data_IF_650984512155
#
_entry.id   IF_650984512155
#
_cell.length_a   1.000
_cell.length_b   1.000
_cell.length_c   1.000
_cell.angle_alpha   90.00
_cell.angle_beta   90.00
_cell.angle_gamma   90.00
#
_symmetry.space_group_name_H-M   'P 1'
#
loop_
_entity.id
_entity.type
_entity.pdbx_description
1 polymer ?
#
# COMPACT_ATOMS: atom_id res chain seq x y z
N UNK A 1 6.12 21.25 4.44
CA UNK A 1 4.53 20.50 4.21
C UNK A 1 4.31 20.24 3.06
N UNK A 2 3.65 19.02 2.64
CA UNK A 2 3.34 18.63 1.26
C UNK A 2 3.47 16.99 1.05
N UNK A 3 3.06 16.85 0.09
CA UNK A 3 2.90 15.31 -0.23
C UNK A 3 4.56 14.30 -0.21
N UNK A 4 4.44 13.47 0.02
CA UNK A 4 5.72 12.67 0.67
C UNK A 4 6.40 12.22 -0.75
N UNK A 5 6.20 12.17 -1.61
CA UNK A 5 5.93 11.18 -2.78
C UNK A 5 5.98 12.61 -4.24
N UNK A 6 5.44 13.61 -4.08
CA UNK A 6 4.94 14.02 -5.01
C UNK A 6 5.17 16.02 -5.31
N UNK A 7 5.93 16.07 -5.97
CA UNK A 7 5.93 17.55 -5.74
C UNK A 7 5.06 18.38 -6.31
N UNK A 8 4.64 20.00 -6.44
CA UNK A 8 3.62 20.49 -6.29
C UNK A 8 3.31 20.48 -7.61
N UNK A 9 3.88 20.09 -8.71
CA UNK A 9 3.30 20.34 -9.99
C UNK A 9 2.85 18.70 -10.57
N UNK A 10 2.65 17.80 -9.09
CA UNK A 10 2.03 16.06 -9.04
C UNK A 10 3.02 15.27 -10.17
N UNK A 11 4.24 15.71 -9.78
CA UNK A 11 5.13 14.21 -10.06
C UNK A 11 6.20 14.01 -9.25
N UNK A 12 6.58 12.54 -9.15
CA UNK A 12 7.67 12.08 -8.24
C UNK A 12 8.72 13.18 -8.23
N UNK A 13 9.05 13.80 -6.57
CA UNK A 13 10.70 14.24 -6.48
C UNK A 13 11.84 13.31 -6.79
N UNK A 14 12.02 14.64 -7.82
CA UNK A 14 13.56 13.67 -8.46
C UNK A 14 14.85 13.37 -7.33
N UNK A 15 14.13 13.24 -6.30
CA UNK A 15 15.75 12.76 -5.10
C UNK A 15 14.43 12.05 -4.16
N UNK A 16 13.78 11.50 -5.04
CA UNK A 16 13.01 10.05 -4.13
C UNK A 16 13.77 9.05 -3.59
N UNK A 17 14.43 8.76 -4.82
CA UNK A 17 15.92 7.28 -4.48
C UNK A 17 16.87 7.59 -3.17
N UNK A 18 17.35 9.62 -2.97
CA UNK A 18 18.19 9.74 -1.92
C UNK A 18 17.33 9.71 -0.78
N UNK A 19 15.69 10.40 -0.52
CA UNK A 19 14.81 10.69 0.45
C UNK A 19 14.72 9.64 1.06
N UNK A 20 14.37 8.40 0.21
CA UNK A 20 13.90 6.94 0.96
C UNK A 20 14.95 6.11 1.38
N UNK A 21 15.83 6.19 0.70
CA UNK A 21 17.64 5.45 1.10
C UNK A 21 17.76 6.45 2.25
N UNK A 22 18.01 7.27 2.89
CA UNK A 22 18.19 8.15 4.02
C UNK A 22 17.52 7.27 4.92
N UNK A 23 16.27 7.29 4.63
CA UNK A 23 15.25 6.64 5.50
C UNK A 23 15.63 5.09 6.00
N UNK A 24 15.85 4.67 5.27
CA UNK A 24 16.86 3.10 5.45
C UNK A 24 17.63 3.28 6.12
N UNK A 25 18.64 4.22 5.68
CA UNK A 25 20.19 4.32 6.10
C UNK A 25 19.79 4.30 7.65
N UNK A 26 19.04 5.26 8.50
CA UNK A 26 18.74 5.92 9.33
C UNK A 26 18.13 5.19 10.29
N UNK A 27 17.04 4.08 9.85
CA UNK A 27 16.12 2.74 10.16
C UNK A 27 17.49 1.87 10.84
N UNK A 28 18.87 1.87 9.98
CA UNK A 28 19.90 0.75 10.12
C UNK A 28 20.58 0.96 11.11
N UNK A 29 21.08 2.34 11.17
CA UNK A 29 21.98 2.81 12.41
C UNK A 29 21.54 3.40 13.39
N UNK A 30 20.32 3.31 13.60
CA UNK A 30 19.13 3.61 15.27
C UNK A 30 19.32 2.01 15.23
N UNK A 31 18.69 0.90 14.28
CA UNK A 31 18.96 -0.30 14.75
C UNK A 31 20.33 -1.02 15.23
N UNK A 32 21.16 -0.30 15.09
CA UNK A 32 22.88 -0.94 15.24
C UNK A 32 23.14 -0.43 16.85
N UNK A 33 22.24 0.75 17.24
CA UNK A 33 22.64 1.83 18.26
C UNK A 33 23.45 2.43 18.34
N UNK A 34 24.21 3.21 16.79
CA UNK A 34 24.96 3.40 16.38
C UNK A 34 24.35 5.15 16.62
N UNK A 35 23.14 5.36 16.17
CA UNK A 35 22.59 6.68 16.97
C UNK A 35 21.86 6.90 17.85
N UNK A 36 21.37 6.29 18.58
CA UNK A 36 20.91 5.92 20.17
C UNK A 36 21.04 4.91 20.38
N UNK A 37 22.15 4.58 21.24
CA UNK A 37 23.01 3.31 21.80
C UNK A 37 22.14 3.08 23.18
N UNK A 38 21.28 3.73 23.71
CA UNK A 38 20.48 3.81 24.88
C UNK A 38 19.12 2.54 24.74
N UNK A 39 18.54 2.78 23.23
CA UNK A 39 17.90 2.17 22.47
C UNK A 39 17.96 1.47 21.29
N UNK A 40 18.18 -0.28 21.38
CA UNK A 40 18.35 -0.77 20.52
C UNK A 40 16.97 -1.73 19.95
N UNK A 41 16.59 -1.92 19.11
CA UNK A 41 15.37 -2.50 19.03
C UNK A 41 15.42 -3.87 18.87
N UNK A 42 14.76 -5.01 19.14
CA UNK A 42 15.04 -6.84 18.65
C UNK A 42 14.58 -6.90 17.46
N UNK A 43 13.17 -6.14 16.44
CA UNK A 43 12.94 -5.87 15.73
C UNK A 43 12.46 -4.70 14.81
N UNK A 44 13.02 -4.65 13.20
CA UNK A 44 12.72 -3.58 12.39
C UNK A 44 11.66 -4.09 11.72
N UNK A 45 10.62 -3.62 11.64
CA UNK A 45 9.43 -3.25 10.53
C UNK A 45 9.56 -2.87 9.94
N UNK A 46 9.85 -2.87 8.26
CA UNK A 46 9.98 -2.04 7.22
C UNK A 46 8.65 -2.56 6.20
N UNK A 47 8.15 -0.83 5.69
CA UNK A 47 6.62 -0.98 4.71
C UNK A 47 6.81 -0.85 3.71
N UNK A 48 6.54 -1.21 2.42
CA UNK A 48 6.62 -1.23 1.02
C UNK A 48 7.80 -0.29 0.39
N UNK A 49 7.62 -0.26 -0.23
CA UNK A 49 9.25 0.15 -1.43
C UNK A 49 10.19 1.37 -0.44
N UNK A 50 9.13 2.28 -0.01
CA UNK A 50 9.51 3.49 0.49
C UNK A 50 10.85 2.91 1.96
N UNK A 51 10.52 2.27 2.53
CA UNK A 51 11.49 1.90 3.90
C UNK A 51 12.04 0.07 2.91
N UNK A 52 12.07 -0.04 1.48
CA UNK A 52 12.67 -1.62 0.73
C UNK A 52 14.18 -1.92 1.12
N UNK A 53 14.81 -0.46 1.64
CA UNK A 53 15.91 -0.44 1.70
C UNK A 53 16.69 -0.89 3.24
N UNK A 54 15.90 -0.61 4.11
CA UNK A 54 16.02 -1.11 5.48
C UNK A 54 16.42 -2.59 5.91
N UNK A 55 16.06 -3.33 5.21
CA UNK A 55 16.76 -4.81 5.38
C UNK A 55 18.14 -4.68 4.83
N UNK A 56 18.44 -4.05 3.72
CA UNK A 56 19.78 -4.08 2.86
C UNK A 56 20.97 -3.77 3.73
N UNK A 57 20.45 -2.27 4.05
CA UNK A 57 21.71 -1.66 4.89
C UNK A 57 21.94 -2.09 6.75
N UNK A 58 20.49 -2.73 7.24
CA UNK A 58 21.00 -3.75 8.24
C UNK A 58 21.81 -5.07 8.00
N UNK A 59 21.93 -5.46 6.49
CA UNK A 59 22.89 -6.00 6.48
C UNK A 59 24.34 -5.79 6.06
N UNK A 60 24.25 -4.64 6.05
CA UNK A 60 25.86 -3.62 5.80
C UNK A 60 25.99 -3.78 7.05
N UNK A 61 25.69 -3.30 8.20
CA UNK A 61 25.99 -3.05 9.69
C UNK A 61 26.45 -4.11 10.17
N UNK A 62 27.77 -3.44 10.89
CA UNK A 62 28.22 -4.90 11.40
C UNK A 62 28.05 -5.35 13.17
N UNK A 63 27.88 -6.39 13.16
CA UNK A 63 27.41 -6.54 14.53
C UNK A 63 25.80 -6.32 14.87
N UNK A 64 24.66 -6.16 14.00
CA UNK A 64 23.69 -5.95 13.94
C UNK A 64 22.59 -6.76 14.30
N UNK A 65 22.09 -7.16 15.26
CA UNK A 65 21.18 -8.25 16.07
C UNK A 65 19.75 -8.53 15.40
N UNK A 66 19.63 -7.40 15.39
CA UNK A 66 18.18 -7.00 15.49
C UNK A 66 17.66 -7.54 14.07
N UNK A 67 16.27 -8.52 14.32
CA UNK A 67 15.65 -9.12 13.01
C UNK A 67 14.95 -8.39 11.91
N UNK A 68 15.04 -8.34 10.72
CA UNK A 68 13.88 -7.50 10.09
C UNK A 68 12.08 -8.39 9.29
N UNK A 69 11.62 -7.61 9.61
CA UNK A 69 10.17 -7.88 8.98
C UNK A 69 10.05 -6.71 8.28
N UNK A 70 9.63 -7.69 6.68
CA UNK A 70 9.34 -7.07 5.48
C UNK A 70 7.89 -6.80 5.60
N UNK A 71 6.67 -5.67 4.93
CA UNK A 71 5.28 -5.95 4.47
C UNK A 71 5.10 -5.35 3.44
N UNK A 72 4.56 -5.82 2.71
CA UNK A 72 4.17 -6.12 1.06
C UNK A 72 2.71 -5.04 1.37
N UNK A 73 2.02 -3.88 0.89
CA UNK A 73 0.95 -3.97 0.84
C UNK A 73 0.56 -3.80 -0.79
N UNK A 74 1.26 -3.16 -1.39
CA UNK A 74 0.79 -2.79 -2.61
C UNK A 74 1.90 -3.68 -3.53
N UNK A 75 2.55 -4.29 -4.26
CA UNK A 75 3.16 -4.89 -4.98
C UNK A 75 3.49 -3.96 -5.89
N UNK A 76 2.66 -3.54 -6.89
CA UNK A 76 2.54 -2.84 -7.86
C UNK A 76 3.74 -1.67 -8.13
N UNK A 77 3.92 -1.22 -6.71
CA UNK A 77 4.74 0.36 -6.19
C UNK A 77 6.01 -0.54 -5.85
N UNK A 78 6.80 -0.45 -6.76
CA UNK A 78 8.54 -1.60 -7.06
C UNK A 78 9.09 -0.18 -6.19
N UNK A 79 9.24 1.33 -6.84
CA UNK A 79 10.21 1.92 -6.03
C UNK A 79 11.48 1.73 -7.26
N UNK A 80 11.13 2.02 -8.69
CA UNK A 80 12.30 1.95 -9.20
C UNK A 80 12.88 2.88 -9.98
N UNK A 81 14.18 2.78 -9.83
CA UNK A 81 15.07 4.02 -10.16
C UNK A 81 15.90 3.75 -11.25
N UNK A 82 16.68 4.65 -11.78
CA UNK A 82 17.69 4.82 -13.04
C UNK A 82 19.10 3.92 -12.28
N UNK A 83 19.39 2.98 -12.98
CA UNK A 83 21.00 2.79 -12.68
C UNK A 83 22.23 3.15 -12.03
N UNK A 84 22.17 4.77 -12.57
CA UNK A 84 23.15 5.80 -11.84
C UNK A 84 22.90 5.88 -10.78
N UNK A 85 21.58 6.37 -10.53
CA UNK A 85 21.28 6.47 -8.81
C UNK A 85 22.17 5.61 -8.10
N UNK A 86 22.72 4.72 -8.20
CA UNK A 86 23.49 3.79 -7.58
C UNK A 86 24.27 4.31 -6.66
N UNK A 87 25.10 5.49 -7.09
CA UNK A 87 26.35 6.15 -6.37
C UNK A 87 25.46 6.60 -5.13
N UNK A 88 24.28 7.39 -4.93
CA UNK A 88 24.33 8.29 -4.10
C UNK A 88 23.51 7.22 -2.52
N UNK A 89 23.17 6.15 -3.39
CA UNK A 89 22.56 4.71 -2.11
C UNK A 89 23.85 4.75 -1.00
N UNK A 90 24.88 5.13 -1.19
CA UNK A 90 26.09 4.49 -0.60
C UNK A 90 26.41 2.85 -0.59
N UNK A 91 25.51 2.18 -1.66
CA UNK A 91 25.59 0.43 -1.39
C UNK A 91 26.80 0.05 -1.66
N UNK A 92 27.22 -1.14 -2.07
CA UNK A 92 28.05 -1.98 -2.62
C UNK A 92 28.02 -2.43 -3.58
N UNK A 93 28.54 -2.36 -4.71
CA UNK A 93 28.45 -2.51 -6.51
C UNK A 93 27.51 -4.28 -6.28
N UNK A 94 29.10 -5.09 -5.50
CA UNK A 94 28.23 -6.42 -5.61
C UNK A 94 26.40 -6.54 -5.41
N UNK A 95 25.98 -5.36 -4.60
CA UNK A 95 24.63 -5.76 -4.74
C UNK A 95 23.71 -5.47 -5.63
N UNK A 96 24.33 -4.63 -6.59
CA UNK A 96 23.67 -4.47 -7.88
C UNK A 96 23.61 -5.39 -8.44
N UNK A 97 23.01 -6.62 -8.65
CA UNK A 97 23.04 -7.65 -9.33
C UNK A 97 21.42 -7.94 -9.49
N UNK A 98 21.06 -9.37 -10.62
CA UNK A 98 19.46 -9.66 -10.79
C UNK A 98 19.10 -10.53 -9.77
N UNK A 99 20.34 -11.09 -8.58
CA UNK A 99 19.99 -11.94 -7.66
C UNK A 99 19.75 -10.59 -6.09
N UNK A 100 20.36 -9.70 -6.51
CA UNK A 100 20.25 -8.96 -5.39
C UNK A 100 18.76 -7.31 -5.84
N UNK A 101 19.50 -6.08 -6.33
CA UNK A 101 18.52 -5.31 -6.14
C UNK A 101 18.61 -4.60 -7.69
N UNK A 102 18.80 -4.80 -8.97
CA UNK A 102 18.63 -5.26 -9.52
C UNK A 102 17.54 -5.52 -10.52
N UNK A 103 16.90 -4.59 -11.35
CA UNK A 103 15.30 -5.41 -11.96
C UNK A 103 15.58 -4.77 -13.31
N UNK A 104 15.36 -5.13 -14.46
CA UNK A 104 14.87 -5.11 -15.76
C UNK A 104 15.83 -3.70 -15.94
N UNK A 105 17.15 -4.04 -15.87
CA UNK A 105 17.93 -2.99 -15.73
C UNK A 105 17.96 -1.64 -15.34
N UNK A 106 17.21 -1.70 -13.92
CA UNK A 106 17.11 -0.40 -12.90
C UNK A 106 17.02 -1.04 -11.84
N UNK A 107 17.03 -0.05 -10.57
CA UNK A 107 17.18 -0.69 -9.40
C UNK A 107 15.60 -0.55 -8.43
N UNK A 108 15.62 -1.42 -7.94
CA UNK A 108 14.00 -1.40 -7.15
C UNK A 108 14.05 -1.78 -5.77
N UNK A 109 13.48 -0.90 -5.07
CA UNK A 109 13.69 -1.14 -3.99
C UNK A 109 12.68 -1.40 -2.84
N UNK A 110 11.35 -2.04 -3.26
CA UNK A 110 11.06 -3.16 -2.98
C UNK A 110 11.69 -4.29 -3.47
N UNK A 111 12.29 -5.20 -4.24
CA UNK A 111 12.76 -6.09 -4.29
C UNK A 111 14.04 -6.24 -3.19
N UNK A 112 14.68 -5.17 -2.83
CA UNK A 112 15.72 -5.10 -2.22
C UNK A 112 14.58 -5.56 -0.79
N UNK A 113 14.09 -4.80 -0.25
CA UNK A 113 13.19 -5.56 0.81
C UNK A 113 12.80 -6.95 0.83
N UNK A 114 12.36 -7.38 0.06
CA UNK A 114 12.14 -8.70 -0.49
C UNK A 114 13.11 -9.84 -0.44
N UNK A 115 14.16 -9.13 -0.94
CA UNK A 115 15.54 -9.89 -0.93
C UNK A 115 15.90 -9.91 0.27
N UNK A 116 16.41 -9.22 1.14
CA UNK A 116 17.24 -9.17 2.02
C UNK A 116 16.48 -8.77 3.81
N UNK A 117 15.26 -9.29 3.51
CA UNK A 117 14.58 -8.96 4.94
C UNK A 117 14.49 -10.03 5.25
N UNK A 118 14.28 -10.92 7.02
CA UNK A 118 14.43 -12.42 7.68
C UNK A 118 13.07 -12.54 7.08
N UNK A 119 11.87 -11.84 7.45
CA UNK A 119 10.40 -12.19 7.20
C UNK A 119 9.72 -11.13 6.42
N UNK A 120 8.90 -11.78 5.38
CA UNK A 120 7.61 -11.14 4.56
C UNK A 120 6.35 -11.16 5.06
N UNK A 121 5.68 -10.36 5.18
CA UNK A 121 4.16 -10.08 5.18
C UNK A 121 3.39 -9.66 4.23
N UNK A 122 2.39 -9.96 4.24
CA UNK A 122 1.29 -8.81 3.20
C UNK A 122 0.11 -8.91 3.87
N UNK A 123 -0.98 -8.73 3.04
CA UNK A 123 -2.15 -7.79 3.78
C UNK A 123 -3.37 -8.87 3.56
N UNK A 124 -3.44 -10.09 3.65
CA UNK A 124 -4.25 -11.02 3.20
C UNK A 124 -3.10 -12.53 3.06
N UNK A 125 -4.13 -13.56 3.51
CA UNK A 125 -3.71 -15.38 2.69
C UNK A 125 -3.63 -15.11 1.42
N UNK A 126 -4.57 -14.83 0.90
CA UNK A 126 -4.99 -14.47 -0.72
C UNK A 126 -4.23 -13.85 -1.20
N UNK A 127 -3.78 -13.04 -1.11
CA UNK A 127 -2.73 -11.64 -1.54
C UNK A 127 -1.49 -12.58 -1.83
N UNK A 128 -0.57 -12.82 -0.32
CA UNK A 128 0.26 -14.33 -0.18
C UNK A 128 0.40 -15.22 -1.37
N UNK A 129 -0.56 -16.00 -1.92
CA UNK A 129 -0.44 -17.04 -2.95
C UNK A 129 -0.29 -15.74 -4.39
N UNK A 130 -1.33 -14.71 -4.52
CA UNK A 130 -1.31 -14.32 -5.42
C UNK A 130 -0.28 -13.82 -6.55
N UNK A 131 0.53 -12.75 -5.13
CA UNK A 131 1.96 -12.21 -5.63
C UNK A 131 2.91 -12.88 -6.36
N UNK A 132 2.62 -14.72 -5.37
CA UNK A 132 3.26 -15.58 -6.45
C UNK A 132 3.33 -16.14 -7.52
N UNK A 133 2.51 -15.61 -8.52
CA UNK A 133 1.89 -15.65 -9.78
C UNK A 133 2.22 -14.74 -10.60
N UNK A 134 2.74 -15.00 -11.87
CA UNK A 134 3.26 -14.24 -12.85
C UNK A 134 1.61 -12.75 -13.17
N UNK A 135 0.66 -13.21 -12.58
CA UNK A 135 -0.55 -12.34 -12.96
C UNK A 135 -0.56 -11.18 -11.95
N UNK A 136 -0.08 -11.48 -10.99
CA UNK A 136 -0.11 -10.37 -9.47
C UNK A 136 1.38 -10.09 -9.24
N UNK A 137 1.97 -11.00 -9.53
CA UNK A 137 3.78 -10.60 -9.15
C UNK A 137 4.21 -9.50 -9.23
N UNK A 138 3.96 -8.75 -10.80
CA UNK A 138 4.23 -7.62 -10.98
C UNK A 138 5.88 -7.72 -11.52
N UNK A 139 6.31 -8.83 -12.23
CA UNK A 139 7.90 -9.22 -12.22
C UNK A 139 8.91 -9.75 -11.09
N UNK A 140 8.35 -9.70 -9.82
CA UNK A 140 8.77 -9.96 -8.62
C UNK A 140 8.47 -11.47 -7.91
N UNK A 141 7.62 -12.05 -8.80
CA UNK A 141 6.75 -13.36 -8.81
C UNK A 141 7.86 -14.54 -8.73
N UNK A 142 9.03 -14.40 -8.79
CA UNK A 142 9.81 -15.29 -8.61
C UNK A 142 10.72 -15.15 -7.59
N UNK A 143 10.84 -14.06 -7.45
CA UNK A 143 11.51 -13.38 -6.04
C UNK A 143 10.51 -14.04 -4.81
N UNK A 144 9.47 -13.66 -4.75
CA UNK A 144 7.99 -14.03 -4.15
C UNK A 144 8.08 -15.62 -4.08
N UNK A 145 8.30 -16.71 -4.48
CA UNK A 145 8.14 -18.12 -5.03
C UNK A 145 9.31 -18.68 -4.07
N UNK A 146 10.87 -18.14 -4.27
CA UNK A 146 11.90 -18.53 -3.93
C UNK A 146 11.94 -17.99 -1.98
N UNK A 147 11.57 -17.02 -1.86
CA UNK A 147 10.79 -16.48 -0.47
C UNK A 147 9.52 -17.31 0.40
N UNK A 148 9.35 -18.03 -0.40
CA UNK A 148 7.66 -18.49 0.23
C UNK A 148 7.81 -19.06 1.55
N UNK A 149 8.93 -20.04 2.13
CA UNK A 149 8.83 -20.37 2.89
C UNK A 149 8.98 -18.73 4.44
N UNK A 150 9.42 -17.63 4.24
CA UNK A 150 9.55 -16.71 4.60
C UNK A 150 8.03 -15.77 4.45
N UNK A 151 6.93 -15.77 3.65
CA UNK A 151 6.48 -15.28 3.10
C UNK A 151 4.87 -15.40 4.36
N UNK A 152 4.09 -14.81 4.83
CA UNK A 152 2.81 -14.82 5.52
C UNK A 152 1.64 -13.56 4.74
N UNK A 153 0.36 -14.03 4.98
CA UNK A 153 -0.14 -13.36 4.62
C UNK A 153 -1.19 -12.61 5.88
N UNK A 154 -1.08 -11.44 6.44
CA UNK A 154 -2.06 -11.30 7.23
C UNK A 154 -3.08 -10.15 7.18
N UNK A 155 -3.98 -10.33 7.56
CA UNK A 155 -5.20 -9.20 7.41
C UNK A 155 -5.22 -8.46 8.43
N UNK A 156 -5.32 -7.07 7.73
CA UNK A 156 -5.40 -5.96 8.73
C UNK A 156 -6.38 -5.75 9.43
N UNK A 157 -6.44 -4.98 10.60
CA UNK A 157 -7.52 -4.92 11.60
C UNK A 157 -8.24 -3.84 11.52
N UNK A 158 -9.82 -3.39 11.73
CA UNK A 158 -10.36 -2.44 11.64
C UNK A 158 -10.78 -1.73 13.19
N UNK A 159 -10.90 -1.06 13.59
CA UNK A 159 -10.83 0.19 14.51
C UNK A 159 -12.43 -0.09 15.23
N UNK A 160 -12.84 -0.76 15.40
CA UNK A 160 -14.73 -1.14 15.75
C UNK A 160 -14.85 0.23 16.43
N UNK A 161 -14.34 0.92 17.35
CA UNK A 161 -15.06 2.03 17.77
C UNK A 161 -15.19 3.33 17.08
N UNK A 162 -14.32 3.41 15.65
CA UNK A 162 -14.79 4.44 14.74
C UNK A 162 -15.11 3.77 13.65
N UNK A 163 -15.37 2.80 13.13
CA UNK A 163 -16.14 2.22 12.32
C UNK A 163 -17.48 1.00 12.87
N UNK A 164 -18.26 1.77 12.96
CA UNK A 164 -19.40 1.05 13.66
C UNK A 164 -20.74 1.91 13.65
N UNK A 165 -21.61 0.72 13.00
CA UNK A 165 -23.02 1.18 12.54
C UNK A 165 -23.54 1.30 13.92
N UNK A 166 -23.49 0.90 15.20
CA UNK A 166 -23.88 1.61 16.36
C UNK A 166 -23.65 3.15 16.90
N UNK A 167 -22.30 3.50 15.66
CA UNK A 167 -22.29 5.32 16.12
C UNK A 167 -23.20 6.10 15.96
N UNK A 168 -23.50 7.62 17.05
CA UNK A 168 -24.33 8.14 16.96
C UNK A 168 -23.82 9.30 15.57
N UNK A 169 -22.79 9.17 15.00
CA UNK A 169 -22.36 9.98 13.60
C UNK A 169 -23.52 9.80 12.73
N UNK A 170 -23.57 8.29 12.75
CA UNK A 170 -24.81 8.16 11.10
C UNK A 170 -25.96 8.37 11.51
N UNK A 171 -26.95 8.79 10.07
CA UNK A 171 -28.50 9.18 10.52
C UNK A 171 -29.13 8.53 11.57
N UNK A 172 -29.12 7.17 11.76
CA UNK A 172 -29.60 6.56 12.50
C UNK A 172 -28.58 5.25 12.33
N UNK A 173 -28.35 4.60 14.17
CA UNK A 173 -27.69 3.45 14.42
C UNK A 173 -28.64 2.06 13.86
N UNK A 174 -27.59 1.18 13.62
CA UNK A 174 -28.37 -0.80 13.22
C UNK A 174 -27.27 -1.05 13.42
N UNK A 175 -27.35 -2.51 13.61
CA UNK A 175 -26.85 -3.30 13.72
C UNK A 175 -27.28 -4.78 12.79
N UNK A 176 -26.45 -6.29 13.24
CA UNK A 176 -26.59 -7.42 12.26
C UNK A 176 -28.12 -7.81 12.56
N UNK A 177 -28.51 -7.60 13.69
CA UNK A 177 -29.43 -7.91 14.03
C UNK A 177 -31.06 -7.03 14.07
N UNK A 178 -30.73 -5.82 13.48
CA UNK A 178 -31.63 -4.71 13.16
C UNK A 178 -30.73 -3.60 12.30
N UNK A 179 -31.41 -3.86 10.90
CA UNK A 179 -31.45 -3.01 9.70
C UNK A 179 -32.07 -1.94 9.82
N UNK A 180 -33.51 -1.92 10.32
CA UNK A 180 -34.10 -1.26 10.48
C UNK A 180 -33.52 0.49 10.19
N UNK A 181 -32.63 0.65 10.63
CA UNK A 181 -31.51 2.11 10.85
C UNK A 181 -31.34 2.30 9.58
N UNK A 182 -30.68 1.57 8.85
CA UNK A 182 -29.99 1.66 7.26
C UNK A 182 -30.48 2.17 6.23
N UNK A 183 -31.97 1.84 6.61
CA UNK A 183 -32.96 2.52 5.45
C UNK A 183 -32.72 4.72 5.59
N UNK A 184 -32.62 4.91 7.07
CA UNK A 184 -32.53 5.94 7.28
C UNK A 184 -31.24 6.84 6.50
N UNK A 185 -30.09 5.87 7.05
CA UNK A 185 -28.87 6.40 6.02
C UNK A 185 -28.51 6.10 4.92
N UNK A 186 -29.02 5.38 4.29
CA UNK A 186 -29.41 5.47 2.81
C UNK A 186 -30.39 7.02 2.64
N UNK A 187 -30.89 7.40 3.10
CA UNK A 187 -32.33 8.43 2.81
C UNK A 187 -31.44 9.82 2.89
N UNK A 188 -30.70 9.60 3.78
CA UNK A 188 -29.97 10.78 4.54
C UNK A 188 -28.81 10.93 3.11
N UNK A 189 -28.03 9.97 2.68
CA UNK A 189 -26.66 9.83 1.74
C UNK A 189 -27.41 10.29 0.59
N UNK A 190 -28.30 9.83 0.18
CA UNK A 190 -29.79 10.56 -0.81
C UNK A 190 -29.62 11.62 -1.16
N UNK A 191 -29.98 12.05 -0.06
CA UNK A 191 -30.09 14.33 0.10
C UNK A 191 -28.92 14.67 0.31
N UNK A 192 -28.13 14.15 0.38
CA UNK A 192 -26.49 14.77 0.61
C UNK A 192 -26.35 14.58 -0.52
N UNK A 193 -26.24 13.65 -1.56
CA UNK A 193 -26.08 13.39 -2.59
C UNK A 193 -26.51 14.55 -4.02
N UNK A 194 -27.99 14.92 -3.37
CA UNK A 194 -29.01 15.65 -4.32
C UNK A 194 -30.06 14.26 -5.35
N UNK A 195 -30.02 13.41 -4.61
CA UNK A 195 -30.80 11.52 -5.66
C UNK A 195 -31.95 11.90 -5.03
N UNK A 196 -32.84 10.97 -5.42
CA UNK A 196 -33.86 11.03 -5.38
C UNK A 196 -34.45 10.00 -4.11
N UNK A 197 -34.98 10.72 -3.35
CA UNK A 197 -35.67 9.70 -2.23
C UNK A 197 -36.83 8.82 -2.45
N UNK A 198 -37.71 9.28 -3.48
CA UNK A 198 -39.02 8.60 -3.79
C UNK A 198 -38.54 7.28 -4.72
N UNK A 199 -37.60 7.03 -5.53
CA UNK A 199 -37.54 5.90 -6.45
C UNK A 199 -37.06 4.97 -5.71
N UNK A 200 -37.43 3.91 -6.18
CA UNK A 200 -37.35 2.55 -5.07
C UNK A 200 -36.01 2.00 -6.57
N UNK A 201 -35.11 1.50 -5.94
CA UNK A 201 -33.64 0.98 -5.90
C UNK A 201 -32.44 1.16 -5.41
N UNK A 202 -31.55 0.02 -5.69
CA UNK A 202 -30.43 0.05 -5.16
C UNK A 202 -29.56 1.37 -5.38
N UNK A 203 -28.71 1.82 -4.12
CA UNK A 203 -27.97 2.92 -4.16
C UNK A 203 -26.73 2.28 -4.18
N UNK A 204 -25.73 2.82 -4.62
CA UNK A 204 -24.46 2.02 -5.22
C UNK A 204 -23.49 3.09 -4.65
N UNK A 205 -22.30 3.25 -3.77
CA UNK A 205 -21.84 3.80 -3.05
C UNK A 205 -19.99 3.58 -3.39
N UNK A 206 -19.46 4.24 -3.50
CA UNK A 206 -18.09 4.30 -3.66
C UNK A 206 -17.50 5.30 -2.71
N UNK A 207 -16.38 4.81 -1.97
CA UNK A 207 -15.39 5.97 -1.52
C UNK A 207 -13.96 5.33 -1.13
N UNK A 208 -13.35 6.10 -2.70
CA UNK A 208 -11.82 5.41 -3.17
C UNK A 208 -11.39 6.64 -3.50
N UNK A 209 -9.94 6.29 -4.08
CA UNK A 209 -9.28 7.02 -4.78
C UNK A 209 -9.76 7.11 -6.45
N UNK A 210 -9.87 7.40 -7.35
CA UNK A 210 -10.31 7.24 -8.29
C UNK A 210 -8.68 6.89 -9.50
N UNK A 211 -8.98 5.96 -9.21
CA UNK A 211 -7.44 4.92 -10.46
C UNK A 211 -8.59 3.28 -10.74
N UNK A 212 -7.74 3.22 -11.86
CA UNK A 212 -7.91 2.35 -12.74
C UNK A 212 -7.60 0.77 -11.63
N UNK A 213 -7.19 1.06 -10.82
CA UNK A 213 -6.64 0.12 -9.54
C UNK A 213 -7.77 -0.20 -8.91
N UNK A 214 -8.94 1.08 -8.48
CA UNK A 214 -10.27 0.80 -7.70
C UNK A 214 -11.06 0.10 -8.87
N UNK A 215 -10.91 0.20 -10.16
CA UNK A 215 -12.00 -0.43 -11.14
C UNK A 215 -12.96 0.98 -11.40
N UNK A 216 -12.42 2.27 -11.57
CA UNK A 216 -13.29 3.28 -11.81
C UNK A 216 -13.60 3.14 -12.91
N UNK A 217 -12.67 3.09 -14.04
CA UNK A 217 -12.67 2.79 -15.40
C UNK A 217 -13.97 1.58 -15.36
N UNK A 218 -13.93 0.59 -14.88
CA UNK A 218 -14.98 -0.58 -15.03
C UNK A 218 -16.61 0.17 -14.55
N UNK A 219 -16.58 0.81 -13.76
CA UNK A 219 -17.19 1.73 -13.17
C UNK A 219 -18.43 2.74 -14.32
N UNK A 220 -17.20 3.49 -14.61
CA UNK A 220 -17.56 4.43 -15.80
C UNK A 220 -18.34 3.28 -16.67
N UNK A 221 -17.98 2.56 -17.89
CA UNK A 221 -18.32 1.46 -18.41
C UNK A 221 -19.80 1.47 -18.19
N UNK A 222 -19.85 0.96 -16.90
CA UNK A 222 -21.56 0.27 -16.35
C UNK A 222 -22.41 1.58 -16.10
N UNK A 223 -22.32 2.76 -15.46
CA UNK A 223 -22.85 3.95 -14.80
C UNK A 223 -24.13 4.20 -15.65
N UNK A 224 -24.18 4.52 -16.92
CA UNK A 224 -25.04 4.45 -17.49
C UNK A 224 -26.53 2.99 -17.40
N UNK A 225 -25.84 1.97 -17.61
CA UNK A 225 -26.61 0.86 -17.25
C UNK A 225 -27.14 0.81 -15.83
N UNK A 226 -26.54 1.08 -14.50
CA UNK A 226 -27.17 1.11 -13.44
C UNK A 226 -28.42 2.36 -13.22
N UNK A 227 -28.14 3.30 -14.49
CA UNK A 227 -28.68 4.10 -13.90
C UNK A 227 -30.57 3.61 -14.74
N UNK A 228 -30.32 3.03 -16.05
CA UNK A 228 -31.36 2.68 -16.63
C UNK A 228 -31.80 1.77 -16.14
N UNK A 229 -31.67 1.01 -14.84
CA UNK A 229 -32.07 0.05 -14.65
C UNK A 229 -32.47 0.36 -13.31
N UNK A 230 -32.85 1.89 -12.68
CA UNK A 230 -33.61 2.35 -11.81
C UNK A 230 -32.49 2.55 -10.52
N UNK A 231 -31.33 1.95 -10.67
CA UNK A 231 -30.05 2.29 -9.85
C UNK A 231 -29.73 3.85 -9.60
N UNK A 232 -28.70 3.82 -8.22
CA UNK A 232 -28.49 5.19 -8.19
C UNK A 232 -27.29 5.06 -7.92
N UNK A 233 -26.05 6.00 -8.24
CA UNK A 233 -24.53 5.67 -7.63
C UNK A 233 -24.08 7.30 -7.16
N UNK A 234 -23.60 7.09 -6.21
CA UNK A 234 -22.64 8.32 -5.05
C UNK A 234 -21.40 7.83 -5.06
N UNK A 235 -20.49 8.74 -5.96
CA UNK A 235 -18.90 8.58 -6.21
C UNK A 235 -18.65 9.92 -4.73
N UNK A 236 -17.45 9.83 -4.32
CA UNK A 236 -16.90 10.20 -3.24
C UNK A 236 -14.83 9.45 -3.29
N UNK A 237 -14.29 10.38 -4.05
CA UNK A 237 -13.11 10.51 -4.32
C UNK A 237 -12.43 11.34 -4.97
N UNK A 238 -10.54 11.42 -4.74
CA UNK A 238 -10.08 12.25 -5.85
C UNK A 238 -9.50 11.14 -6.88
N UNK A 239 -8.67 11.43 -7.76
CA UNK A 239 -7.65 10.69 -8.59
C UNK A 239 -7.33 10.94 -9.76
N UNK A 240 -7.08 10.18 -10.65
CA UNK A 240 -6.82 10.40 -12.11
C UNK A 240 -7.48 11.23 -12.86
N UNK A 241 -7.33 12.60 -13.50
CA UNK A 241 -8.48 13.20 -14.11
C UNK A 241 -8.64 12.47 -15.61
N UNK A 242 -8.56 11.81 -16.08
CA UNK A 242 -8.71 11.00 -17.17
C UNK A 242 -10.03 10.17 -17.01
N UNK A 243 -10.07 9.92 -15.55
CA UNK A 243 -11.35 9.21 -15.13
C UNK A 243 -12.53 9.68 -14.53
#
# INVERSE_FOLDING_TARGET
>A
DGNPYLGPDGRDWSDNHRRFALLGWVAAHLASGELDPDWIPDVVHAHDWHAGLVPLYMGLCPGLKAASVFTVHNLAFRGIFPMDCHSDLGLPMFKLTPQGIEFHGKISFMKAGLVYSDKITTVSPKYAREICTPEFGCGLDGVMRDRGGDLSGILNGVDYAVWNPGDAKIAKPYSVDDLAGKKACKRALQLEFGLSTEAHGPLFAVVSRLTSQKGMDLLAEVADEIAARGGKLAVLGRGDAAL
#
